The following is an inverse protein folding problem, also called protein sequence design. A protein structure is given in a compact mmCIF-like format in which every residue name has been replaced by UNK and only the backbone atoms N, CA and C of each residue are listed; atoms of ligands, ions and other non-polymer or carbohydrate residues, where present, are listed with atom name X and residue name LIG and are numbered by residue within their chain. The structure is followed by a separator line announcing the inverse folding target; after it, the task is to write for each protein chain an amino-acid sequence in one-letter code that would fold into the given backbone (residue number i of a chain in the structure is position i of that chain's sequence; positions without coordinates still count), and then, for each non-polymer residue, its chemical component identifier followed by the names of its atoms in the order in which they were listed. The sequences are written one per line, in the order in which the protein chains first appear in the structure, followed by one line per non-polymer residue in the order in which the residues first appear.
data_IF_476261504440
#
_entry.id   IF_476261504440
#
_cell.length_a   1.000
_cell.length_b   1.000
_cell.length_c   1.000
_cell.angle_alpha   90.00
_cell.angle_beta   90.00
_cell.angle_gamma   90.00
#
_symmetry.space_group_name_H-M   'P 1'
#
loop_
_entity.id
_entity.type
_entity.pdbx_description
1 polymer ?
#
# COMPACT_ATOMS: atom_id res chain seq x y z
N UNK A 1 17.03 -42.40 9.29
CA UNK A 1 15.50 -43.26 10.11
C UNK A 1 14.82 -42.49 10.87
N UNK A 2 13.53 -41.83 10.65
CA UNK A 2 12.56 -41.89 12.14
C UNK A 2 11.44 -40.72 11.63
N UNK A 3 10.26 -41.48 10.50
CA UNK A 3 9.30 -41.46 10.81
C UNK A 3 8.12 -40.03 10.80
N UNK A 4 7.61 -40.10 9.47
CA UNK A 4 6.37 -39.08 9.37
C UNK A 4 5.45 -40.10 10.09
N UNK A 5 4.59 -39.28 11.09
CA UNK A 5 3.60 -39.15 11.58
C UNK A 5 2.41 -38.52 10.97
N UNK A 6 1.70 -38.75 10.13
CA UNK A 6 0.79 -38.30 9.75
C UNK A 6 -0.44 -38.36 10.63
N UNK A 7 -1.69 -37.54 10.88
CA UNK A 7 -2.60 -38.05 11.64
C UNK A 7 -4.10 -37.35 10.56
N UNK A 8 -4.34 -38.24 10.11
CA UNK A 8 -5.92 -37.54 9.62
C UNK A 8 -6.91 -37.71 10.28
N UNK A 9 -7.60 -36.25 10.06
CA UNK A 9 -8.70 -36.34 10.60
C UNK A 9 -10.09 -36.59 9.46
N UNK A 10 -11.23 -37.58 10.21
CA UNK A 10 -12.65 -37.80 9.58
C UNK A 10 -13.63 -36.72 9.98
N UNK A 11 -14.06 -36.39 8.23
CA UNK A 11 -14.69 -35.30 8.25
C UNK A 11 -16.41 -36.22 8.66
N UNK A 12 -17.55 -36.02 9.13
CA UNK A 12 -18.76 -36.45 8.93
C UNK A 12 -19.76 -35.56 7.85
N UNK A 13 -20.29 -36.47 7.08
CA UNK A 13 -21.17 -35.85 5.94
C UNK A 13 -22.50 -36.05 6.68
N UNK A 14 -23.05 -35.07 6.94
CA UNK A 14 -24.80 -34.77 6.70
C UNK A 14 -25.48 -34.03 6.08
N UNK A 15 -26.37 -35.19 4.86
CA UNK A 15 -26.86 -35.29 3.56
C UNK A 15 -28.52 -34.84 4.40
N UNK A 16 -29.01 -33.86 3.52
CA UNK A 16 -30.35 -33.23 3.39
C UNK A 16 -30.17 -33.04 1.96
N UNK A 17 -31.35 -33.54 1.62
CA UNK A 17 -32.30 -33.76 0.30
C UNK A 17 -33.44 -33.28 0.30
N UNK A 18 -33.49 -31.99 -0.75
CA UNK A 18 -34.42 -31.52 -1.22
C UNK A 18 -34.72 -31.15 -2.47
N UNK A 19 -35.68 -31.62 -2.90
CA UNK A 19 -35.99 -32.07 -4.78
C UNK A 19 -37.14 -30.63 -4.80
N UNK A 20 -36.63 -30.09 -6.14
CA UNK A 20 -37.67 -29.46 -6.34
C UNK A 20 -37.39 -28.89 -7.99
N UNK A 21 -37.68 -29.58 -8.97
CA UNK A 21 -38.67 -29.10 -10.67
C UNK A 21 -38.17 -28.03 -10.90
N UNK A 22 -37.24 -27.96 -12.35
CA UNK A 22 -37.85 -27.64 -13.64
C UNK A 22 -38.52 -26.48 -14.34
N UNK A 23 -37.82 -25.59 -14.67
CA UNK A 23 -38.03 -25.42 -16.20
C UNK A 23 -37.02 -24.99 -17.14
N UNK A 24 -37.05 -25.50 -18.18
CA UNK A 24 -36.37 -25.45 -19.77
C UNK A 24 -37.14 -23.99 -20.44
N UNK A 25 -36.31 -23.50 -20.73
CA UNK A 25 -36.04 -22.67 -21.71
C UNK A 25 -34.66 -22.32 -22.58
N UNK A 26 -35.16 -22.62 -24.07
CA UNK A 26 -33.85 -22.88 -25.22
C UNK A 26 -33.42 -21.51 -25.86
N UNK A 27 -32.29 -22.47 -25.99
CA UNK A 27 -31.49 -21.65 -27.22
C UNK A 27 -32.03 -21.06 -28.60
N UNK A 28 -31.63 -20.37 -29.58
CA UNK A 28 -31.36 -20.48 -30.69
C UNK A 28 -29.55 -19.91 -31.49
N UNK A 29 -29.27 -21.13 -32.02
CA UNK A 29 -28.63 -21.17 -33.32
C UNK A 29 -27.82 -19.94 -33.80
N UNK A 30 -25.94 -20.59 -34.00
CA UNK A 30 -25.83 -19.71 -35.18
C UNK A 30 -26.28 -19.61 -36.37
N UNK A 31 -25.49 -19.16 -37.17
CA UNK A 31 -25.14 -19.85 -38.27
C UNK A 31 -23.36 -19.39 -38.71
N UNK A 32 -23.12 -20.68 -39.38
CA UNK A 32 -21.51 -20.82 -40.30
C UNK A 32 -21.42 -20.55 -41.25
N UNK A 33 -20.52 -19.79 -41.73
CA UNK A 33 -19.68 -20.35 -43.00
C UNK A 33 -18.55 -19.83 -43.81
N UNK A 34 -17.33 -19.54 -43.80
CA UNK A 34 -16.79 -20.28 -45.08
C UNK A 34 -15.67 -19.38 -46.12
N UNK A 35 -14.77 -19.78 -45.66
CA UNK A 35 -13.61 -20.03 -46.71
C UNK A 35 -13.17 -19.04 -47.58
N UNK A 36 -11.88 -18.59 -47.57
CA UNK A 36 -10.59 -18.98 -48.58
C UNK A 36 -9.19 -19.25 -48.49
N UNK A 37 -8.84 -20.41 -48.78
CA UNK A 37 -7.47 -20.36 -48.54
C UNK A 37 -6.33 -19.27 -49.91
N UNK A 38 -5.61 -18.93 -49.41
CA UNK A 38 -4.04 -18.95 -50.28
C UNK A 38 -2.94 -19.00 -49.61
N UNK A 39 -2.10 -20.42 -50.01
CA UNK A 39 -0.89 -20.55 -50.08
C UNK A 39 -0.08 -19.63 -50.89
N UNK A 40 1.22 -19.48 -50.40
CA UNK A 40 2.52 -19.51 -50.57
C UNK A 40 3.73 -19.61 -50.17
N UNK A 41 4.27 -20.62 -50.52
CA UNK A 41 5.73 -21.00 -49.69
C UNK A 41 6.79 -20.16 -50.37
N UNK A 42 7.83 -19.97 -49.55
CA UNK A 42 9.26 -19.77 -49.68
C UNK A 42 10.12 -20.07 -48.74
N UNK A 43 11.06 -21.22 -49.25
CA UNK A 43 12.62 -21.66 -48.84
C UNK A 43 13.26 -21.02 -48.42
N UNK A 44 13.43 -20.70 -47.47
CA UNK A 44 14.56 -20.28 -46.91
C UNK A 44 15.86 -20.93 -46.37
N UNK A 45 16.81 -20.87 -46.42
CA UNK A 45 18.47 -21.46 -46.22
C UNK A 45 18.63 -21.84 -44.55
N UNK A 46 18.84 -22.91 -44.32
CA UNK A 46 19.88 -23.68 -43.59
C UNK A 46 21.06 -22.79 -43.64
N UNK A 47 21.26 -22.07 -42.26
CA UNK A 47 23.27 -21.80 -41.81
C UNK A 47 22.99 -22.28 -40.22
N UNK A 48 24.14 -23.38 -40.69
CA UNK A 48 24.54 -23.94 -39.69
C UNK A 48 25.42 -23.52 -38.62
N UNK A 49 25.27 -23.96 -37.34
CA UNK A 49 26.36 -23.73 -36.19
C UNK A 49 26.84 -22.75 -35.89
N UNK A 50 26.35 -22.62 -34.36
CA UNK A 50 27.66 -22.31 -33.49
C UNK A 50 27.10 -23.23 -32.34
N UNK A 51 27.81 -24.01 -31.37
CA UNK A 51 27.46 -24.48 -30.60
C UNK A 51 27.37 -23.39 -29.46
N UNK A 52 26.34 -23.61 -28.92
CA UNK A 52 26.11 -22.73 -27.59
C UNK A 52 25.63 -23.57 -26.30
N UNK A 53 26.45 -24.05 -25.44
CA UNK A 53 26.14 -25.00 -24.55
C UNK A 53 24.36 -24.62 -23.85
N UNK A 54 23.22 -24.94 -23.67
CA UNK A 54 21.90 -24.96 -23.08
C UNK A 54 22.34 -25.16 -21.81
N UNK A 55 22.72 -23.93 -21.19
CA UNK A 55 22.42 -23.70 -19.77
C UNK A 55 20.91 -24.14 -19.24
N UNK A 56 20.52 -25.02 -19.16
CA UNK A 56 18.74 -25.04 -18.67
C UNK A 56 18.50 -23.86 -18.05
N UNK A 57 18.05 -22.45 -18.53
CA UNK A 57 18.27 -21.45 -17.28
C UNK A 57 16.96 -21.23 -17.66
N UNK A 58 15.74 -22.24 -16.75
CA UNK A 58 14.75 -22.31 -15.93
C UNK A 58 14.42 -20.73 -15.17
N UNK A 59 13.36 -20.58 -16.31
CA UNK A 59 13.17 -19.17 -16.21
C UNK A 59 12.47 -18.68 -14.63
N UNK A 60 12.29 -18.27 -13.97
CA UNK A 60 12.01 -18.02 -12.81
C UNK A 60 10.19 -17.54 -12.73
N UNK A 61 9.51 -18.28 -11.88
CA UNK A 61 8.12 -18.10 -11.77
C UNK A 61 7.92 -17.73 -10.74
N UNK A 62 7.31 -16.32 -10.83
CA UNK A 62 6.59 -15.39 -9.45
C UNK A 62 5.37 -15.38 -9.15
N UNK A 63 4.22 -15.99 -8.22
CA UNK A 63 2.70 -15.79 -8.09
C UNK A 63 2.54 -14.88 -6.86
N UNK A 64 1.86 -14.04 -7.71
CA UNK A 64 1.54 -13.01 -6.68
C UNK A 64 -0.25 -12.64 -6.44
N UNK A 65 -0.33 -13.26 -5.32
CA UNK A 65 -1.86 -13.37 -4.22
C UNK A 65 -2.02 -11.74 -4.26
N UNK A 66 -3.22 -11.03 -4.67
CA UNK A 66 -3.21 -9.47 -4.67
C UNK A 66 -4.85 -9.44 -3.34
N UNK A 67 -4.47 -8.83 -2.39
CA UNK A 67 -5.54 -8.52 -1.81
C UNK A 67 -6.73 -7.64 -2.77
N UNK A 68 -7.00 -6.97 -3.38
CA UNK A 68 -7.44 -6.14 -4.55
C UNK A 68 -7.13 -5.69 -5.90
N UNK A 69 -7.42 -5.14 -6.97
CA UNK A 69 -7.33 -4.39 -7.90
C UNK A 69 -8.26 -2.64 -7.57
N UNK A 70 -9.11 -3.01 -6.63
CA UNK A 70 -9.97 -1.97 -6.82
C UNK A 70 -9.57 -0.62 -6.51
N UNK A 71 -8.06 -0.58 -6.22
CA UNK A 71 -7.64 1.01 -5.67
C UNK A 71 -6.06 0.86 -6.37
N UNK A 72 -5.97 2.24 -6.61
CA UNK A 72 -4.71 2.62 -7.58
C UNK A 72 -3.57 1.83 -6.27
N UNK A 73 -3.29 2.39 -5.48
CA UNK A 73 -2.10 1.36 -4.20
C UNK A 73 -1.81 0.04 -4.71
N UNK A 74 -2.94 -0.99 -4.66
CA UNK A 74 -2.82 -2.18 -4.88
C UNK A 74 -2.54 -2.13 -6.55
N UNK A 75 -3.02 -1.64 -7.48
CA UNK A 75 -2.78 -1.62 -8.80
C UNK A 75 -1.46 -1.48 -9.31
N UNK A 76 -0.90 -0.31 -8.43
CA UNK A 76 0.25 -0.11 -8.57
C UNK A 76 1.31 -0.71 -7.77
N UNK A 77 0.72 -1.73 -6.69
CA UNK A 77 1.77 -3.05 -6.19
C UNK A 77 1.87 -3.68 -7.22
N UNK A 78 0.91 -4.43 -7.96
CA UNK A 78 1.30 -5.05 -9.00
C UNK A 78 1.91 -5.18 -9.73
N UNK A 79 1.56 -3.74 -10.22
CA UNK A 79 2.70 -2.83 -11.48
C UNK A 79 3.86 -3.47 -11.12
N UNK A 80 4.64 -3.09 -9.93
CA UNK A 80 5.98 -2.83 -9.19
C UNK A 80 6.55 -4.67 -9.28
N UNK A 81 5.34 -5.62 -8.73
CA UNK A 81 5.87 -6.65 -9.25
C UNK A 81 6.29 -7.18 -10.40
N UNK A 82 5.24 -7.06 -11.08
CA UNK A 82 5.11 -6.94 -12.39
C UNK A 82 6.45 -6.85 -13.37
N UNK A 83 6.57 -5.49 -13.12
CA UNK A 83 8.10 -4.81 -13.87
C UNK A 83 9.13 -6.04 -13.14
N UNK A 84 9.41 -5.50 -11.75
CA UNK A 84 10.34 -5.91 -11.58
C UNK A 84 10.96 -7.39 -12.07
N UNK A 85 9.98 -8.45 -11.96
CA UNK A 85 9.67 -9.67 -12.67
C UNK A 85 10.18 -9.74 -14.61
N UNK A 86 9.68 -8.51 -15.27
CA UNK A 86 9.96 -8.59 -16.44
C UNK A 86 11.19 -8.00 -16.64
N UNK A 87 11.85 -7.07 -16.16
CA UNK A 87 13.40 -6.62 -15.82
C UNK A 87 14.49 -7.76 -15.40
N UNK A 88 13.64 -8.57 -15.03
CA UNK A 88 15.07 -9.95 -14.63
C UNK A 88 14.24 -11.20 -15.88
N UNK A 89 13.32 -10.94 -16.76
CA UNK A 89 13.20 -11.87 -17.90
C UNK A 89 12.44 -13.49 -17.46
N UNK A 90 11.86 -13.24 -16.29
CA UNK A 90 10.82 -13.91 -15.13
C UNK A 90 9.18 -13.84 -15.56
N UNK A 91 8.48 -15.03 -15.47
CA UNK A 91 7.09 -14.82 -15.42
C UNK A 91 6.72 -14.52 -14.15
N UNK A 92 5.30 -13.47 -14.54
CA UNK A 92 4.67 -12.87 -13.34
C UNK A 92 3.14 -13.84 -13.16
N UNK A 93 2.63 -14.29 -12.10
CA UNK A 93 1.21 -14.58 -12.78
C UNK A 93 0.93 -14.03 -11.08
N UNK A 94 -0.47 -12.68 -11.24
CA UNK A 94 -1.08 -11.64 -10.99
C UNK A 94 -2.25 -12.09 -10.41
N UNK A 95 -2.78 -13.01 -9.11
CA UNK A 95 -4.40 -13.55 -8.84
C UNK A 95 -4.94 -12.35 -7.67
N UNK A 96 -6.00 -11.57 -8.46
CA UNK A 96 -6.93 -10.96 -7.30
C UNK A 96 -7.80 -11.40 -6.65
N UNK A 97 -7.80 -11.07 -5.25
CA UNK A 97 -9.14 -11.73 -4.29
C UNK A 97 -10.24 -10.73 -3.97
N UNK A 98 -10.21 -9.78 -4.99
CA UNK A 98 -11.17 -8.66 -4.35
C UNK A 98 -12.31 -8.46 -3.18
N UNK A 99 -10.68 -8.25 -2.40
CA UNK A 99 -10.80 -7.93 -0.75
C UNK A 99 -11.84 -9.06 0.06
N UNK A 100 -11.79 -10.39 -0.36
CA UNK A 100 -12.05 -11.76 -0.10
C UNK A 100 -10.66 -12.91 0.73
N UNK A 101 -10.73 -12.40 1.94
CA UNK A 101 -9.64 -13.51 2.61
C UNK A 101 -9.86 -14.92 2.29
N UNK A 102 -10.74 -15.88 1.68
CA UNK A 102 -11.00 -17.10 1.09
C UNK A 102 -10.57 -17.12 0.12
N UNK A 103 -10.80 -16.15 -0.92
CA UNK A 103 -10.14 -16.15 -2.49
C UNK A 103 -8.65 -15.83 -2.41
N UNK A 104 -8.58 -15.05 -1.43
CA UNK A 104 -6.93 -14.77 -1.88
C UNK A 104 -5.91 -15.83 -0.91
N UNK A 105 -6.32 -17.12 -0.04
CA UNK A 105 -6.17 -18.12 0.30
C UNK A 105 -6.08 -19.07 -0.63
N UNK A 106 -7.19 -19.39 -1.71
CA UNK A 106 -7.81 -20.07 -2.98
C UNK A 106 -6.91 -19.76 -3.62
N UNK A 107 -6.27 -18.20 -4.13
CA UNK A 107 -5.34 -18.07 -5.26
C UNK A 107 -3.68 -18.32 -4.64
N UNK A 108 -3.50 -18.30 -3.49
CA UNK A 108 -2.08 -19.02 -2.91
C UNK A 108 -2.27 -20.47 -3.18
N UNK A 109 -2.87 -21.27 -3.11
CA UNK A 109 -3.09 -22.67 -3.63
C UNK A 109 -3.11 -23.13 -4.96
N UNK A 110 -3.86 -21.73 -6.03
CA UNK A 110 -3.55 -22.31 -7.34
C UNK A 110 -2.09 -22.05 -7.61
N UNK A 111 -1.54 -21.16 -7.23
CA UNK A 111 -0.70 -20.62 -7.64
C UNK A 111 0.99 -21.57 -7.19
N UNK A 112 0.84 -22.35 -6.40
CA UNK A 112 1.02 -23.15 -5.48
C UNK A 112 1.24 -24.29 -7.02
N UNK A 113 -0.10 -24.98 -6.95
CA UNK A 113 -0.90 -25.95 -7.66
C UNK A 113 0.01 -25.56 -9.51
N UNK A 114 -0.18 -24.42 -9.88
CA UNK A 114 0.71 -23.81 -11.00
C UNK A 114 2.53 -23.82 -11.16
N UNK A 115 2.89 -24.57 -9.99
CA UNK A 115 4.33 -24.79 -9.61
C UNK A 115 5.04 -23.51 -9.50
N UNK A 116 4.80 -22.25 -9.12
CA UNK A 116 5.35 -21.11 -9.01
C UNK A 116 6.40 -21.27 -7.98
N UNK A 117 7.66 -20.60 -8.74
CA UNK A 117 9.15 -21.34 -7.52
C UNK A 117 8.62 -19.93 -6.40
N UNK A 118 8.14 -18.97 -6.30
CA UNK A 118 8.07 -18.10 -4.91
C UNK A 118 6.44 -17.56 -5.04
N UNK A 119 5.65 -18.01 -4.07
CA UNK A 119 4.33 -17.32 -4.08
C UNK A 119 4.75 -15.45 -3.03
N UNK A 120 4.53 -15.02 -3.63
CA UNK A 120 3.85 -13.85 -2.79
C UNK A 120 2.70 -13.21 -2.12
N UNK A 121 2.57 -12.98 -0.86
CA UNK A 121 1.39 -13.49 -0.13
C UNK A 121 1.47 -12.92 0.88
N UNK A 122 0.21 -12.34 1.50
CA UNK A 122 0.10 -11.34 2.98
C UNK A 122 -0.12 -12.52 4.15
N UNK A 123 -1.09 -13.83 3.79
CA UNK A 123 -1.79 -15.10 4.77
C UNK A 123 -0.98 -16.01 4.96
N UNK A 124 0.04 -16.41 4.31
CA UNK A 124 0.88 -17.43 4.60
C UNK A 124 1.66 -17.55 5.83
N UNK A 125 2.24 -18.53 6.61
CA UNK A 125 3.56 -18.38 6.63
C UNK A 125 4.77 -18.81 5.97
N UNK A 126 5.48 -16.64 5.97
CA UNK A 126 5.88 -16.24 5.31
C UNK A 126 7.67 -16.50 5.44
N UNK A 127 8.12 -16.32 4.89
CA UNK A 127 10.38 -16.57 4.81
C UNK A 127 10.09 -15.01 5.44
N UNK A 128 9.97 -13.81 4.84
CA UNK A 128 10.07 -12.34 5.88
C UNK A 128 8.89 -11.72 4.98
N UNK A 129 8.43 -10.67 5.49
CA UNK A 129 7.48 -9.94 5.49
C UNK A 129 8.37 -8.29 4.80
N UNK A 130 7.88 -8.11 3.53
CA UNK A 130 7.98 -6.83 3.21
C UNK A 130 7.03 -5.28 3.33
N UNK A 131 7.20 -4.60 3.88
CA UNK A 131 6.90 -3.55 5.00
C UNK A 131 7.24 -2.16 4.69
N UNK A 132 6.08 -0.97 3.75
CA UNK A 132 6.87 0.25 4.05
C UNK A 132 7.23 0.20 5.97
N UNK A 133 8.65 1.37 5.61
CA UNK A 133 8.75 2.24 6.95
C UNK A 133 7.99 3.19 7.09
N UNK A 134 6.56 2.77 7.42
CA UNK A 134 5.70 3.81 8.03
C UNK A 134 6.30 4.42 9.59
N UNK A 135 6.92 4.23 10.81
CA UNK A 135 7.30 4.79 11.70
C UNK A 135 8.16 5.93 11.48
N UNK A 136 9.35 5.26 10.69
CA UNK A 136 10.53 6.45 10.21
C UNK A 136 10.29 7.11 9.80
N UNK A 137 9.48 7.13 8.44
CA UNK A 137 9.08 8.44 7.43
C UNK A 137 7.90 9.05 7.99
N UNK A 138 6.98 8.71 8.96
CA UNK A 138 6.27 9.61 9.55
C UNK A 138 6.82 10.32 10.75
N UNK A 139 7.63 9.13 10.98
CA UNK A 139 8.71 10.27 11.97
C UNK A 139 8.88 11.92 11.67
N UNK A 140 9.32 11.41 10.54
CA UNK A 140 10.43 12.45 9.47
C UNK A 140 9.41 13.26 9.36
N UNK A 141 8.28 13.44 8.52
CA UNK A 141 7.43 13.69 8.40
C UNK A 141 7.18 14.60 9.29
N UNK A 142 6.89 14.07 10.97
CA UNK A 142 6.38 14.96 11.91
C UNK A 142 7.62 15.91 12.93
N UNK A 143 8.84 15.62 12.13
CA UNK A 143 9.83 16.40 12.21
C UNK A 143 9.97 18.06 11.45
N UNK A 144 9.49 17.60 9.95
CA UNK A 144 8.70 18.57 9.01
C UNK A 144 8.18 19.68 9.37
N UNK A 145 7.29 19.35 10.34
CA UNK A 145 5.80 20.14 10.45
C UNK A 145 5.85 21.47 11.48
N UNK A 146 7.06 21.30 12.72
CA UNK A 146 7.11 22.25 13.43
C UNK A 146 7.40 23.75 12.94
N UNK A 147 8.33 23.93 11.34
CA UNK A 147 9.12 24.99 10.86
C UNK A 147 8.11 25.70 10.02
N UNK A 148 7.06 25.26 10.47
CA UNK A 148 5.65 26.42 9.76
C UNK A 148 4.64 27.11 10.04
N UNK A 149 4.96 26.65 11.47
CA UNK A 149 4.67 27.74 12.91
C UNK A 149 5.11 27.79 13.68
N UNK A 150 5.08 29.39 14.56
CA UNK A 150 5.88 30.02 15.78
C UNK A 150 6.31 29.17 16.57
N UNK A 151 6.90 29.35 16.80
CA UNK A 151 7.55 28.73 18.56
C UNK A 151 6.65 28.56 19.51
N UNK A 152 5.74 29.65 19.69
CA UNK A 152 4.60 29.77 20.45
C UNK A 152 3.57 29.67 19.92
N UNK A 153 3.38 29.16 18.61
CA UNK A 153 1.74 29.10 17.82
C UNK A 153 1.48 27.57 18.19
N UNK A 154 0.06 27.64 18.60
CA UNK A 154 -0.88 26.36 18.57
C UNK A 154 -0.83 25.75 17.22
N UNK A 155 -0.08 24.34 17.04
CA UNK A 155 -0.32 23.63 16.06
C UNK A 155 -2.06 22.95 16.60
N UNK A 156 -2.76 23.68 15.75
CA UNK A 156 -4.42 23.15 16.07
C UNK A 156 -4.76 22.18 14.90
N UNK A 157 -4.71 21.24 15.22
CA UNK A 157 -4.53 20.30 14.02
C UNK A 157 -6.37 19.10 14.14
N UNK A 158 -6.65 18.74 13.08
CA UNK A 158 -7.36 17.28 12.91
C UNK A 158 -6.55 16.70 11.81
N UNK A 159 -7.16 15.40 12.00
CA UNK A 159 -6.27 13.74 11.75
C UNK A 159 -7.56 13.38 11.07
N UNK A 160 -6.75 13.18 9.84
CA UNK A 160 -7.55 12.00 9.03
C UNK A 160 -7.07 10.70 8.89
N UNK A 161 -7.40 9.82 9.37
CA UNK A 161 -7.17 8.01 9.57
C UNK A 161 -7.62 7.56 8.69
N UNK A 162 -7.10 6.24 8.44
CA UNK A 162 -7.72 5.01 7.59
C UNK A 162 -8.85 4.35 8.13
N UNK A 163 -7.88 3.09 8.09
CA UNK A 163 -9.22 2.00 8.98
C UNK A 163 -9.04 1.93 10.56
N UNK A 164 -9.90 1.89 11.30
CA UNK A 164 -9.77 1.92 12.37
C UNK A 164 -9.30 0.35 13.13
N UNK A 165 -8.65 0.46 13.58
CA UNK A 165 -7.77 -0.64 14.51
C UNK A 165 -6.53 -1.22 13.15
N UNK A 166 -6.02 -0.29 12.42
CA UNK A 166 -5.18 -0.47 11.21
C UNK A 166 -3.69 -0.38 11.81
N UNK A 167 -2.72 -1.08 11.74
CA UNK A 167 -1.31 -0.83 12.14
C UNK A 167 -1.09 0.03 11.65
N UNK A 168 -0.79 0.07 10.26
CA UNK A 168 0.00 1.33 9.34
C UNK A 168 -0.66 2.62 10.04
N UNK A 169 -1.70 2.80 9.42
CA UNK A 169 -2.91 4.44 10.31
C UNK A 169 -2.38 4.51 11.62
N UNK A 170 -1.96 3.47 12.36
CA UNK A 170 -1.41 3.96 13.97
C UNK A 170 0.31 4.29 13.73
N UNK A 171 0.98 3.81 13.10
CA UNK A 171 2.46 3.77 13.19
C UNK A 171 2.38 5.27 12.27
N UNK A 172 2.04 5.46 11.49
CA UNK A 172 1.57 6.75 11.04
C UNK A 172 0.93 8.10 11.40
N UNK A 173 -0.15 7.97 12.20
CA UNK A 173 -0.06 9.03 12.74
C UNK A 173 0.14 8.86 14.76
N UNK A 174 0.71 8.54 14.85
CA UNK A 174 2.09 8.21 16.27
C UNK A 174 3.27 9.02 15.50
N UNK A 175 3.84 8.34 14.49
CA UNK A 175 5.20 8.94 13.63
C UNK A 175 4.77 10.52 13.97
N UNK A 176 3.89 10.66 13.04
CA UNK A 176 3.73 12.56 12.99
C UNK A 176 3.37 13.26 14.46
N UNK A 177 2.93 12.78 15.40
CA UNK A 177 2.96 13.24 16.62
C UNK A 177 4.10 13.14 17.46
N UNK A 178 5.05 12.50 17.68
CA UNK A 178 6.36 11.71 17.71
C UNK A 178 7.06 12.63 17.14
N UNK A 179 7.36 13.20 16.11
CA UNK A 179 8.11 14.05 15.27
C UNK A 179 7.86 15.34 15.59
N UNK A 180 6.35 15.77 15.94
CA UNK A 180 6.35 17.15 16.27
C UNK A 180 6.88 17.20 17.63
N UNK A 181 6.70 16.29 18.45
CA UNK A 181 6.99 16.38 20.21
C UNK A 181 8.32 16.36 20.09
N UNK A 182 9.20 15.60 19.46
CA UNK A 182 10.67 15.46 19.20
C UNK A 182 11.48 17.02 18.88
N UNK A 183 10.55 17.90 18.00
CA UNK A 183 11.12 18.98 17.26
C UNK A 183 11.20 19.73 18.38
N UNK A 184 9.79 20.26 18.64
CA UNK A 184 9.50 21.35 19.68
C UNK A 184 10.16 21.57 21.00
N UNK A 185 10.21 20.19 21.55
CA UNK A 185 11.04 19.56 22.74
C UNK A 185 12.15 19.93 23.26
N UNK A 186 13.21 19.23 21.96
CA UNK A 186 14.12 18.71 21.69
C UNK A 186 14.70 16.98 22.39
N UNK A 187 13.20 16.31 22.38
CA UNK A 187 13.67 14.92 22.92
C UNK A 187 14.53 14.27 22.34
N UNK A 188 14.89 13.15 22.73
CA UNK A 188 15.32 11.69 21.74
C UNK A 188 14.03 11.32 21.57
N UNK A 189 14.23 10.41 20.53
CA UNK A 189 13.54 9.99 19.66
C UNK A 189 12.15 8.80 20.32
N UNK A 190 13.10 8.13 21.56
CA UNK A 190 12.36 6.97 21.98
C UNK A 190 11.82 7.87 23.43
N UNK A 191 12.05 8.86 23.60
CA UNK A 191 11.08 10.02 24.42
C UNK A 191 9.73 10.79 24.00
N UNK A 192 10.40 10.69 22.45
CA UNK A 192 9.20 11.26 21.47
C UNK A 192 8.47 10.20 21.24
N UNK A 193 8.33 9.36 21.19
CA UNK A 193 7.49 8.30 20.57
C UNK A 193 6.88 7.68 21.81
N UNK A 194 6.74 6.94 23.45
CA UNK A 194 6.57 7.60 24.30
C UNK A 194 5.50 8.48 24.93
N UNK A 195 5.93 9.70 24.68
CA UNK A 195 4.77 10.61 24.59
C UNK A 195 3.67 10.71 23.84
N UNK A 196 3.90 10.67 22.11
CA UNK A 196 3.08 10.02 21.12
C UNK A 196 1.82 8.92 21.36
N UNK A 197 2.40 7.69 22.13
CA UNK A 197 1.80 6.64 22.47
C UNK A 197 0.63 7.08 23.66
N UNK A 198 0.50 7.89 24.61
CA UNK A 198 -0.03 8.63 25.33
C UNK A 198 -1.23 9.27 25.25
N UNK A 199 -0.39 10.60 23.75
CA UNK A 199 -1.10 11.56 23.38
C UNK A 199 -1.99 10.72 22.11
N UNK A 200 -1.73 9.44 21.50
CA UNK A 200 -2.70 8.70 21.31
C UNK A 200 -3.54 8.27 21.38
N UNK A 201 -3.27 7.17 22.56
CA UNK A 201 -4.84 6.57 23.79
C UNK A 201 -5.55 7.63 23.75
N UNK A 202 -5.35 8.82 24.07
CA UNK A 202 -5.78 10.25 24.94
C UNK A 202 -6.99 10.54 23.46
N UNK A 203 -6.35 10.81 22.54
CA UNK A 203 -7.01 10.96 21.19
C UNK A 203 -8.20 9.93 20.62
N UNK A 204 -7.65 8.64 20.76
CA UNK A 204 -8.73 7.48 20.63
C UNK A 204 -10.06 7.29 21.55
N UNK A 205 -9.52 7.91 23.27
CA UNK A 205 -10.66 7.64 24.42
C UNK A 205 -11.23 8.94 24.10
N UNK A 206 -11.04 10.06 23.76
CA UNK A 206 -11.92 11.33 24.20
C UNK A 206 -11.75 11.81 22.70
N UNK A 207 -11.73 11.35 21.60
CA UNK A 207 -11.68 11.94 20.13
C UNK A 207 -10.98 13.33 19.87
N UNK A 208 -10.52 13.93 21.04
CA UNK A 208 -9.19 14.94 21.03
C UNK A 208 -8.08 14.64 22.14
N UNK A 209 -7.15 15.14 21.36
CA UNK A 209 -5.63 15.34 22.89
C UNK A 209 -4.89 16.57 22.38
N UNK A 210 -4.29 17.13 23.54
CA UNK A 210 -3.52 17.94 23.51
C UNK A 210 -2.53 17.94 24.34
N UNK A 211 -1.21 18.30 24.09
CA UNK A 211 0.33 18.00 24.50
C UNK A 211 0.82 19.17 25.09
N UNK A 212 0.80 19.71 26.34
CA UNK A 212 1.41 21.31 26.68
C UNK A 212 2.48 22.00 26.24
N UNK A 213 3.26 20.70 26.62
CA UNK A 213 5.26 21.17 26.23
C UNK A 213 5.06 20.75 24.71
N UNK A 214 4.71 20.34 23.50
CA UNK A 214 4.66 21.03 22.04
C UNK A 214 4.07 21.75 21.26
N UNK A 215 2.82 22.46 22.29
CA UNK A 215 1.84 23.55 21.89
C UNK A 215 1.29 22.59 20.10
N UNK A 216 0.96 21.25 20.51
CA UNK A 216 0.01 20.66 19.94
C UNK A 216 -1.13 19.97 20.46
N UNK A 217 -1.90 20.38 19.44
CA UNK A 217 -3.71 19.90 19.85
C UNK A 217 -4.15 19.19 18.18
N UNK A 218 -4.97 17.59 18.79
CA UNK A 218 -5.69 17.01 17.73
C UNK A 218 -7.02 17.20 18.50
N UNK A 219 -7.69 18.25 17.55
CA UNK A 219 -9.00 18.35 18.00
C UNK A 219 -10.08 17.85 17.60
N UNK A 220 -10.05 16.85 16.72
CA UNK A 220 -10.98 15.81 15.91
C UNK A 220 -9.99 14.79 15.08
N UNK A 221 -10.50 13.92 14.97
CA UNK A 221 -10.42 12.18 14.10
C UNK A 221 -11.53 12.18 13.13
N UNK A 222 -11.31 12.06 11.79
CA UNK A 222 -12.09 11.04 10.98
C UNK A 222 -11.65 9.99 10.44
N UNK A 223 -12.40 8.56 10.36
CA UNK A 223 -12.06 7.60 10.01
C UNK A 223 -12.56 7.44 8.52
N UNK A 224 -11.34 7.68 7.36
CA UNK A 224 -11.69 7.62 5.99
C UNK A 224 -11.48 6.47 5.04
N UNK A 225 -11.56 5.28 5.74
CA UNK A 225 -10.82 4.13 5.06
C UNK A 225 -10.08 4.02 3.86
N UNK A 226 -8.63 4.98 3.61
CA UNK A 226 -7.84 5.49 2.83
C UNK A 226 -8.29 5.71 1.37
N UNK A 227 -9.74 6.12 1.40
CA UNK A 227 -10.21 6.77 -0.02
C UNK A 227 -10.42 8.76 0.30
N UNK A 228 -10.20 9.02 -0.46
CA UNK A 228 -10.40 10.50 -1.26
C UNK A 228 -11.85 10.94 -1.03
N UNK A 229 -13.04 9.91 -1.40
CA UNK A 229 -14.20 10.67 -1.03
C UNK A 229 -14.66 10.59 0.62
N UNK A 230 -13.77 9.64 1.25
CA UNK A 230 -14.54 9.45 2.96
C UNK A 230 -13.62 10.68 3.67
N UNK A 231 -12.62 11.35 2.73
CA UNK A 231 -12.03 12.01 3.41
C UNK A 231 -12.51 13.77 2.98
N UNK A 232 -12.95 14.03 1.98
CA UNK A 232 -14.04 15.01 1.85
C UNK A 232 -14.98 14.85 3.11
N UNK A 233 -15.93 13.67 2.99
CA UNK A 233 -16.77 14.13 3.80
C UNK A 233 -16.58 13.70 5.20
N UNK A 234 -15.34 13.76 5.84
CA UNK A 234 -14.81 13.63 6.75
C UNK A 234 -14.47 14.89 7.47
N UNK A 235 -13.85 15.85 6.33
CA UNK A 235 -13.32 16.54 6.47
C UNK A 235 -14.07 17.78 6.42
N UNK A 236 -14.63 17.89 5.59
CA UNK A 236 -16.20 18.72 5.84
C UNK A 236 -17.06 18.88 7.25
N UNK A 237 -17.01 17.63 8.08
CA UNK A 237 -17.59 17.48 9.15
C UNK A 237 -16.52 18.08 10.58
N UNK A 238 -15.10 18.01 10.32
CA UNK A 238 -14.11 18.37 11.27
C UNK A 238 -14.22 19.81 10.91
N UNK A 239 -14.31 20.30 10.10
CA UNK A 239 -14.12 21.91 9.39
C UNK A 239 -15.53 22.80 10.48
N UNK A 240 -16.75 21.96 10.18
CA UNK A 240 -18.08 22.42 10.59
C UNK A 240 -17.32 22.42 12.74
N UNK A 241 -16.94 21.33 13.45
CA UNK A 241 -17.16 21.16 14.63
C UNK A 241 -15.94 22.17 15.28
N UNK A 242 -14.54 22.43 14.07
CA UNK A 242 -13.63 23.14 14.48
C UNK A 242 -13.05 24.23 13.17
N UNK A 243 -13.67 25.39 13.67
CA UNK A 243 -13.56 26.31 12.04
C UNK A 243 -12.12 26.73 11.88
N UNK A 244 -11.67 27.07 13.07
CA UNK A 244 -10.44 27.88 13.41
C UNK A 244 -8.87 26.69 13.57
N UNK A 245 -8.95 25.70 12.65
CA UNK A 245 -7.50 24.95 12.43
C UNK A 245 -6.62 25.81 11.96
N UNK A 246 -5.15 25.44 11.80
CA UNK A 246 -4.32 25.54 10.86
C UNK A 246 -3.66 24.51 10.60
N UNK A 247 -3.87 23.16 10.47
CA UNK A 247 -3.03 22.14 10.82
C UNK A 247 -4.29 21.20 9.85
N UNK A 248 -3.85 20.27 8.81
CA UNK A 248 -4.70 19.00 8.39
C UNK A 248 -3.21 17.82 8.46
N UNK A 249 -3.47 16.74 9.67
CA UNK A 249 -2.61 16.03 9.41
C UNK A 249 -3.29 14.85 8.83
N UNK A 250 -2.81 14.41 7.89
CA UNK A 250 -3.45 12.68 6.81
C UNK A 250 -2.69 11.97 7.05
N UNK A 251 -2.99 10.64 7.21
CA UNK A 251 -2.21 9.25 6.96
C UNK A 251 -1.79 8.94 6.23
N UNK A 252 -2.46 9.52 4.82
CA UNK A 252 -2.18 9.04 3.52
C UNK A 252 -2.67 10.44 2.63
N UNK A 253 -2.18 10.87 0.90
CA UNK A 253 -2.32 11.55 0.56
C UNK A 253 -3.79 11.31 -0.37
N UNK A 254 -4.56 10.82 -0.70
CA UNK A 254 -5.62 10.23 -1.28
C UNK A 254 -6.75 10.85 -0.53
N UNK A 255 -6.59 10.81 0.74
CA UNK A 255 -7.38 11.26 1.94
C UNK A 255 -7.28 12.76 2.21
N UNK A 256 -6.60 13.36 1.88
CA UNK A 256 -5.94 14.91 1.85
C UNK A 256 -6.71 15.42 0.44
N UNK A 257 -6.10 14.52 -0.27
CA UNK A 257 -6.74 15.09 -1.61
C UNK A 257 -8.25 15.30 -1.65
N UNK A 258 -8.95 14.32 -0.90
CA UNK A 258 -10.82 14.73 -0.59
C UNK A 258 -11.03 15.98 0.60
N UNK A 259 -9.82 15.82 1.32
CA UNK A 259 -10.19 17.04 2.66
C UNK A 259 -9.82 18.45 1.89
N UNK A 260 -8.83 18.70 0.56
CA UNK A 260 -8.51 19.71 -0.18
C UNK A 260 -9.28 20.52 -0.83
N UNK A 261 -10.55 19.25 -1.01
CA UNK A 261 -11.74 20.03 -2.06
C UNK A 261 -12.81 20.62 -0.75
N UNK A 262 -12.81 19.65 0.83
CA UNK A 262 -13.72 20.12 1.68
C UNK A 262 -12.84 21.70 2.02
N UNK A 263 -11.79 22.09 2.06
CA UNK A 263 -10.87 23.00 2.42
C UNK A 263 -11.04 24.38 1.79
N UNK A 264 -11.28 23.72 0.32
CA UNK A 264 -11.58 24.77 -0.72
C UNK A 264 -12.73 25.25 -0.49
N UNK A 265 -14.02 24.16 -0.34
CA UNK A 265 -15.03 24.88 -0.25
C UNK A 265 -15.67 25.79 0.43
N UNK A 266 -14.82 25.82 1.92
CA UNK A 266 -15.03 26.57 3.02
C UNK A 266 -14.17 27.51 3.08
N UNK A 267 -13.23 28.10 1.90
CA UNK A 267 -12.72 29.15 1.93
C UNK A 267 -11.77 29.55 2.76
N UNK A 268 -10.90 28.18 3.03
CA UNK A 268 -10.00 28.29 3.82
C UNK A 268 -8.39 27.71 3.47
N UNK A 269 -7.99 27.44 2.12
CA UNK A 269 -7.12 27.38 1.55
C UNK A 269 -5.66 28.20 1.81
N UNK A 270 -6.11 29.10 2.38
CA UNK A 270 -4.78 30.32 2.93
C UNK A 270 -4.89 29.70 4.25
N UNK A 271 -5.27 28.93 4.80
CA UNK A 271 -5.07 29.23 6.55
C UNK A 271 -4.98 27.66 7.10
N UNK A 272 -4.91 26.60 5.98
CA UNK A 272 -4.79 25.17 6.73
C UNK A 272 -3.65 24.44 5.80
N UNK A 273 -2.29 24.04 6.84
CA UNK A 273 -1.61 23.62 6.38
C UNK A 273 -1.79 22.12 6.02
N UNK A 274 -0.95 21.42 5.04
CA UNK A 274 -1.67 19.83 4.83
C UNK A 274 -0.37 19.54 4.90
N UNK A 275 -0.37 18.12 5.61
CA UNK A 275 1.00 17.15 6.13
C UNK A 275 0.31 15.48 5.73
N UNK A 276 0.69 14.79 5.05
CA UNK A 276 0.87 13.73 4.58
C UNK A 276 1.78 12.52 4.89
N UNK A 277 1.45 11.74 6.11
CA UNK A 277 2.45 10.95 6.44
C UNK A 277 3.08 9.65 5.28
N UNK A 278 1.97 9.59 4.20
CA UNK A 278 2.40 8.27 2.98
C UNK A 278 1.07 9.06 2.17
N UNK A 279 1.08 8.81 1.03
CA UNK A 279 1.54 7.81 0.09
C UNK A 279 2.56 8.05 -1.28
N UNK A 280 2.25 9.40 -1.32
CA UNK A 280 3.25 9.93 -2.47
C UNK A 280 2.57 9.55 -4.08
N UNK A 281 1.35 9.71 -4.15
CA UNK A 281 0.53 9.47 -5.14
C UNK A 281 1.16 10.41 -6.38
N UNK A 282 0.65 9.93 -7.22
CA UNK A 282 1.24 11.40 -8.64
C UNK A 282 0.21 12.40 -8.17
N UNK A 283 -1.17 12.21 -8.33
CA UNK A 283 -2.10 13.33 -7.65
C UNK A 283 -1.56 14.47 -6.06
N UNK A 284 -1.36 13.40 -5.42
CA UNK A 284 -0.38 13.99 -4.19
C UNK A 284 0.86 15.06 -4.28
N UNK A 285 1.51 14.44 -5.46
CA UNK A 285 2.96 14.86 -5.60
C UNK A 285 2.69 16.16 -6.54
N UNK A 286 0.89 16.43 -7.29
CA UNK A 286 0.80 17.33 -8.15
C UNK A 286 0.32 18.25 -7.01
N UNK A 287 -0.24 17.90 -5.94
CA UNK A 287 -0.36 18.65 -4.58
C UNK A 287 0.22 19.82 -4.07
N UNK A 288 1.53 18.71 -3.77
CA UNK A 288 2.53 19.35 -3.30
C UNK A 288 3.82 20.33 -3.82
N UNK A 289 3.55 20.14 -5.42
CA UNK A 289 4.31 21.03 -6.22
C UNK A 289 3.55 22.23 -6.53
N UNK A 290 2.54 22.36 -6.64
CA UNK A 290 1.16 23.32 -7.20
C UNK A 290 0.45 24.25 -6.05
N UNK A 291 0.20 23.35 -5.10
CA UNK A 291 -0.47 23.71 -3.72
C UNK A 291 0.53 24.45 -2.61
N UNK A 292 0.38 25.46 -2.23
CA UNK A 292 1.97 26.01 -1.33
C UNK A 292 1.42 25.95 0.11
N UNK A 293 0.11 24.89 0.42
CA UNK A 293 -0.34 24.52 1.38
C UNK A 293 0.30 23.13 1.50
N UNK A 294 0.57 22.41 1.30
CA UNK A 294 0.90 21.33 0.84
C UNK A 294 2.25 21.34 0.91
N UNK A 295 2.41 20.73 2.06
CA UNK A 295 4.27 21.23 2.83
C UNK A 295 5.27 19.90 2.71
N UNK A 296 4.45 18.57 2.75
CA UNK A 296 5.54 17.62 2.94
C UNK A 296 4.44 16.24 2.51
N UNK A 297 4.90 15.05 1.87
CA UNK A 297 4.36 13.74 1.93
C UNK A 297 5.32 12.72 1.94
N UNK A 298 4.44 11.64 3.51
CA UNK A 298 5.80 10.58 3.40
C UNK A 298 5.79 10.10 2.06
N UNK A 299 6.90 9.17 2.00
CA UNK A 299 7.24 8.12 0.45
C UNK A 299 7.00 6.91 1.41
N UNK A 300 5.40 6.40 0.77
CA UNK A 300 5.31 5.08 0.64
C UNK A 300 4.58 3.97 -0.83
N UNK A 301 5.91 3.92 -1.43
CA UNK A 301 5.69 3.92 -2.91
C UNK A 301 5.52 1.90 -3.27
N UNK A 302 4.03 2.08 -3.25
CA UNK A 302 3.85 0.33 -3.82
C UNK A 302 4.65 0.25 -4.80
N UNK A 303 5.00 0.29 -5.55
CA UNK A 303 5.95 -0.27 -6.57
C UNK A 303 7.15 -0.84 -6.14
N UNK A 304 8.02 0.40 -5.09
CA UNK A 304 9.47 -0.11 -4.32
C UNK A 304 9.02 -1.27 -3.45
N UNK A 305 7.99 -1.60 -2.85
CA UNK A 305 7.49 -2.73 -2.14
C UNK A 305 7.24 -3.58 -3.02
N UNK A 306 6.55 -3.32 -3.91
CA UNK A 306 6.56 -4.54 -5.04
C UNK A 306 7.67 -5.76 -5.48
N UNK A 307 8.85 -4.47 -6.10
CA UNK A 307 10.04 -4.50 -6.42
C UNK A 307 11.09 -5.08 -5.82
N UNK A 308 10.88 -4.82 -4.52
CA UNK A 308 11.66 -5.27 -2.95
C UNK A 308 11.18 -6.93 -2.51
N UNK A 309 9.90 -7.04 -2.37
CA UNK A 309 9.79 -8.69 -2.56
C UNK A 309 10.08 -9.14 -3.63
N UNK A 310 9.74 -9.10 -4.75
CA UNK A 310 10.55 -9.80 -6.21
C UNK A 310 12.39 -9.65 -6.20
N UNK A 311 12.82 -8.95 -5.40
CA UNK A 311 13.96 -9.33 -5.20
C UNK A 311 14.60 -10.23 -3.94
N UNK A 312 13.71 -10.50 -3.00
CA UNK A 312 13.72 -11.13 -1.98
C UNK A 312 13.31 -12.26 -1.97
N UNK A 313 12.22 -12.45 -3.19
CA UNK A 313 12.00 -13.68 -3.70
C UNK A 313 12.95 -14.67 -4.68
N UNK A 314 13.64 -13.53 -5.42
CA UNK A 314 14.92 -14.11 -6.10
C UNK A 314 16.16 -14.73 -5.36
N UNK A 315 16.36 -14.03 -4.34
CA UNK A 315 17.37 -14.55 -3.54
C UNK A 315 17.12 -15.68 -2.56
N UNK A 316 15.69 -16.22 -2.38
CA UNK A 316 15.35 -17.23 -1.79
C UNK A 316 15.66 -18.45 -3.21
N UNK A 317 15.11 -18.35 -4.50
CA UNK A 317 14.95 -19.25 -5.32
C UNK A 317 16.22 -19.45 -6.24
N UNK A 318 17.05 -18.45 -6.14
CA UNK A 318 18.56 -18.74 -7.22
C UNK A 318 19.40 -19.14 -6.00
N UNK A 319 19.30 -18.08 -5.00
CA UNK A 319 20.78 -18.15 -4.10
C UNK A 319 20.39 -19.39 -2.91
N UNK A 320 19.02 -19.70 -2.76
CA UNK A 320 18.93 -20.48 -1.96
C UNK A 320 18.37 -20.45 -0.30
N UNK A 321 18.36 -19.10 -0.35
CA UNK A 321 18.19 -18.26 1.13
C UNK A 321 16.84 -19.07 1.77
N UNK A 322 16.94 -18.34 3.16
CA UNK A 322 15.57 -19.06 4.00
C UNK A 322 15.16 -18.27 5.10
N UNK A 323 14.24 -17.99 5.75
CA UNK A 323 13.66 -16.83 6.68
C UNK A 323 15.29 -17.28 8.25
N UNK A 324 15.92 -17.33 7.85
CA UNK A 324 17.37 -17.04 8.92
C UNK A 324 18.02 -15.86 8.16
N UNK A 325 18.06 -16.10 6.76
CA UNK A 325 18.53 -15.01 6.31
C UNK A 325 18.07 -14.00 6.32
N UNK A 326 16.84 -13.73 6.40
CA UNK A 326 16.17 -12.07 6.48
C UNK A 326 16.00 -11.98 7.97
N UNK A 327 15.26 -10.52 8.21
CA UNK A 327 15.15 -10.01 9.47
C UNK A 327 13.43 -10.71 9.22
N UNK A 328 12.30 -10.70 10.19
CA UNK A 328 11.45 -10.74 10.18
C UNK A 328 10.32 -10.12 9.02
N UNK A 329 10.60 -8.65 9.22
CA UNK A 329 10.32 -7.35 8.17
C UNK A 329 11.53 -7.19 7.63
N UNK A 330 11.20 -7.00 6.02
CA UNK A 330 12.47 -5.99 5.10
C UNK A 330 11.35 -4.37 5.45
N UNK A 331 12.16 -3.45 5.52
CA UNK A 331 11.46 -2.46 5.10
C UNK A 331 12.16 -1.83 4.32
N UNK A 332 11.13 -0.91 3.18
CA UNK A 332 11.58 0.19 2.24
C UNK A 332 12.32 1.19 3.08
N UNK A 333 13.19 2.18 2.24
CA UNK A 333 14.06 3.08 2.63
C UNK A 333 13.06 4.17 2.99
N UNK A 334 13.29 4.78 4.34
CA UNK A 334 12.25 5.52 4.70
C UNK A 334 12.56 6.93 4.03
N UNK A 335 11.18 8.10 3.86
CA UNK A 335 11.73 9.12 2.58
C UNK A 335 10.97 9.92 2.89
N UNK A 336 10.86 11.28 3.20
CA UNK A 336 10.08 12.36 2.81
C UNK A 336 10.27 13.24 1.23
N UNK A 337 9.01 13.37 1.05
CA UNK A 337 9.27 14.70 0.14
C UNK A 337 8.80 15.55 0.21
N UNK A 338 9.06 16.96 -0.21
CA UNK A 338 8.50 18.41 0.35
C UNK A 338 8.48 19.24 -1.54
N UNK A 339 8.22 20.69 -1.50
CA UNK A 339 7.89 21.20 -2.65
C UNK A 339 9.21 21.19 -3.34
N UNK A 340 10.54 20.86 -2.48
CA UNK A 340 12.01 22.05 -2.86
C UNK A 340 12.50 20.14 -3.44
N UNK A 341 11.59 19.33 -3.27
CA UNK A 341 12.27 17.86 -3.83
C UNK A 341 11.15 16.98 -4.57
N UNK A 342 10.27 17.30 -4.86
CA UNK A 342 8.85 17.37 -5.21
C UNK A 342 9.43 16.63 -6.95
N UNK A 343 9.83 17.43 -7.42
CA UNK A 343 10.07 17.08 -8.92
C UNK A 343 11.24 15.88 -9.06
N UNK A 344 12.00 15.71 -8.49
CA UNK A 344 12.32 14.64 -8.43
C UNK A 344 12.25 13.24 -8.35
N UNK A 345 11.17 13.04 -7.76
CA UNK A 345 10.01 11.77 -7.66
C UNK A 345 8.63 11.96 -8.47
N UNK A 346 8.25 12.98 -9.10
CA UNK A 346 6.98 13.16 -9.93
C UNK A 346 7.58 12.81 -11.07
N UNK A 347 6.79 11.48 -11.45
CA UNK A 347 6.94 10.79 -12.81
C UNK A 347 5.06 10.93 -13.68
N UNK A 348 5.02 11.86 -14.43
CA UNK A 348 3.80 11.45 -15.51
C UNK A 348 3.34 10.53 -15.63
N UNK A 349 4.28 9.11 -16.25
CA UNK A 349 3.52 8.13 -16.49
C UNK A 349 3.71 7.20 -15.11
N UNK A 350 4.14 7.94 -14.07
CA UNK A 350 3.76 6.61 -12.64
C UNK A 350 2.12 6.27 -12.78
N UNK A 351 2.18 4.45 -12.50
CA UNK A 351 0.78 3.93 -12.21
C UNK A 351 0.00 4.33 -11.09
N UNK A 352 0.92 5.44 -10.30
CA UNK A 352 0.16 5.82 -8.50
C UNK A 352 1.20 6.93 -8.61
#
# INVERSE_FOLDING_TARGET
MKKILAMALALLFVAALFTGCSKKAESPSEPNANDVASDTTEEVKEKTSADNTDADSQTVKIGFAIKSTGSSFYQALATGVQNACEERGWECTVLNADMDITKEQENVETLIGQQVDAPIDASAEVITTVYNNNTTTAFMVGKYIPQFFADDELISSVVLSGGKGNTGGTERRQGMVAGIIAERMGLSEEEAWSEAAKFDEDLIANGHAFHEGANLEIRGQAYCNWLASDGLDGMEDLLVANPDINCLLSENDDMALGAQKAITAAGKDNQIQVFCAADGSKEGYLQLRDNPQWRVIGENSPPKVGALAVEIAGQVVLEGKTANDFDAVVMTEANIVTSDTVNDFYDPDSPF
#
